data_IF_051846919434
#
_entry.id   IF_051846919434
#
_cell.length_a   1.000
_cell.length_b   1.000
_cell.length_c   1.000
_cell.angle_alpha   90.00
_cell.angle_beta   90.00
_cell.angle_gamma   90.00
#
_symmetry.space_group_name_H-M   'P 1'
#
loop_
_entity.id
_entity.type
_entity.pdbx_description
1 polymer ?
#
# COMPACT_ATOMS: atom_id res chain seq x y z
N UNK A 1 4.94 2.64 -20.24
CA UNK A 1 3.94 4.46 -20.35
C UNK A 1 3.29 4.67 -19.49
N UNK A 2 3.78 6.51 -18.74
CA UNK A 2 2.78 7.14 -17.73
C UNK A 2 1.84 7.13 -18.02
N UNK A 3 0.45 7.38 -17.70
CA UNK A 3 -0.90 8.34 -17.96
C UNK A 3 -1.21 8.52 -16.57
N UNK A 4 -1.17 9.93 -17.00
CA UNK A 4 -1.81 11.24 -16.08
C UNK A 4 -3.35 10.73 -16.00
N UNK A 5 -4.66 10.89 -15.34
CA UNK A 5 -5.65 10.58 -15.63
C UNK A 5 -6.99 12.17 -14.34
N UNK A 6 -7.06 13.08 -14.37
CA UNK A 6 -8.14 13.86 -13.27
C UNK A 6 -9.02 12.70 -13.20
N UNK A 7 -9.10 12.51 -11.85
CA UNK A 7 -10.42 11.92 -11.27
C UNK A 7 -10.79 12.61 -10.28
N UNK A 8 -12.17 12.44 -10.05
CA UNK A 8 -12.65 12.59 -8.59
C UNK A 8 -13.09 12.24 -7.78
N UNK A 9 -12.43 13.04 -6.63
CA UNK A 9 -13.08 12.32 -5.02
C UNK A 9 -13.91 12.84 -4.60
N UNK A 10 -15.41 11.62 -5.48
CA UNK A 10 -16.63 12.13 -4.83
C UNK A 10 -17.15 12.09 -3.34
N UNK A 11 -16.39 11.44 -2.29
CA UNK A 11 -16.95 12.37 -1.15
C UNK A 11 -16.77 13.61 -1.04
N UNK A 12 -16.22 14.56 -1.52
CA UNK A 12 -15.64 15.83 -1.87
C UNK A 12 -15.55 17.15 -2.32
N UNK A 13 -16.23 16.27 -3.88
CA UNK A 13 -15.72 16.49 -5.00
C UNK A 13 -15.06 17.18 -5.68
N UNK A 14 -13.52 16.69 -4.67
CA UNK A 14 -12.22 17.39 -5.03
C UNK A 14 -11.14 16.18 -6.47
N UNK A 15 -10.79 17.03 -7.06
CA UNK A 15 -9.78 16.24 -7.84
C UNK A 15 -9.12 15.43 -7.46
N UNK A 16 -8.78 14.03 -7.80
CA UNK A 16 -7.67 12.98 -7.17
C UNK A 16 -6.92 11.84 -8.11
N UNK A 17 -6.10 13.07 -8.49
CA UNK A 17 -5.57 12.33 -9.91
C UNK A 17 -4.76 10.87 -10.02
N UNK A 18 -5.50 9.91 -10.60
CA UNK A 18 -4.76 8.37 -11.25
C UNK A 18 -3.25 8.62 -11.93
N UNK A 19 -2.64 8.13 -11.66
CA UNK A 19 -1.09 8.16 -12.09
C UNK A 19 -0.91 6.42 -12.76
N UNK A 20 -1.36 6.21 -13.84
CA UNK A 20 -1.39 4.70 -14.53
C UNK A 20 -0.24 4.62 -14.97
N UNK A 21 0.60 3.13 -14.98
CA UNK A 21 1.80 2.18 -15.53
C UNK A 21 0.98 2.11 -16.51
N UNK A 22 1.11 1.51 -17.79
CA UNK A 22 0.70 0.64 -18.94
C UNK A 22 2.25 -0.22 -19.49
N UNK A 23 2.31 -1.70 -19.52
CA UNK A 23 3.27 -1.96 -19.92
C UNK A 23 3.75 -1.89 -21.10
N UNK A 24 5.14 -2.05 -21.81
CA UNK A 24 5.70 -1.36 -22.57
C UNK A 24 4.49 -2.37 -24.57
N UNK A 25 4.53 -2.97 -24.40
CA UNK A 25 3.75 -4.03 -24.86
C UNK A 25 2.37 -3.88 -24.55
N UNK A 26 1.72 -2.79 -24.35
CA UNK A 26 0.25 -2.80 -23.69
C UNK A 26 -0.64 -2.61 -25.10
N UNK A 27 0.41 -1.56 -26.50
CA UNK A 27 -0.68 -1.70 -27.30
C UNK A 27 -0.48 -2.50 -28.60
N UNK A 28 0.44 -3.74 -28.43
CA UNK A 28 0.77 -4.47 -29.27
C UNK A 28 0.11 -5.73 -28.79
N UNK A 29 -0.22 -6.06 -28.08
CA UNK A 29 -1.73 -7.34 -27.74
C UNK A 29 -2.49 -6.66 -27.25
N UNK A 30 -3.49 -8.33 -27.45
CA UNK A 30 -4.47 -7.79 -26.40
C UNK A 30 -4.68 -8.77 -25.33
N UNK A 31 -3.51 -8.66 -24.38
CA UNK A 31 -3.22 -9.31 -23.29
C UNK A 31 -3.85 -8.51 -22.33
N UNK A 32 -4.67 -9.01 -20.98
CA UNK A 32 -5.07 -9.08 -19.92
C UNK A 32 -4.34 -9.06 -19.26
N UNK A 33 -4.15 -8.05 -18.25
CA UNK A 33 -3.08 -7.76 -17.01
C UNK A 33 -3.08 -7.39 -15.87
N UNK A 34 -3.10 -8.61 -14.70
CA UNK A 34 -3.32 -8.10 -13.35
C UNK A 34 -3.09 -6.56 -13.00
N UNK A 35 -3.69 -6.14 -11.64
CA UNK A 35 -3.35 -4.91 -11.43
C UNK A 35 -2.59 -4.68 -9.92
N UNK A 36 -1.98 -3.68 -9.58
CA UNK A 36 -1.49 -3.43 -8.81
C UNK A 36 -1.78 -1.72 -8.24
N UNK A 37 -2.83 -1.59 -7.55
CA UNK A 37 -2.81 -0.06 -6.91
C UNK A 37 -2.02 0.09 -6.11
N UNK A 38 -1.63 1.19 -5.66
CA UNK A 38 -1.07 2.63 -4.94
C UNK A 38 -1.51 3.43 -4.27
N UNK A 39 -1.56 3.56 -2.97
CA UNK A 39 -1.79 5.20 -2.55
C UNK A 39 -0.38 5.92 -2.62
N UNK A 40 -0.74 6.68 -2.84
CA UNK A 40 0.31 8.43 -2.99
C UNK A 40 0.63 8.69 -4.09
N UNK A 41 0.14 7.62 -5.45
CA UNK A 41 -0.02 8.28 -6.62
C UNK A 41 1.21 8.71 -7.39
N UNK A 42 1.09 10.13 -6.56
CA UNK A 42 2.22 11.00 -7.00
C UNK A 42 4.14 10.98 -6.87
N UNK A 43 3.91 10.13 -5.66
CA UNK A 43 5.31 9.51 -5.36
C UNK A 43 5.98 8.46 -6.03
N UNK A 44 5.20 7.67 -7.03
CA UNK A 44 5.35 6.34 -7.75
C UNK A 44 6.94 6.63 -8.54
N UNK A 45 6.37 7.50 -9.54
CA UNK A 45 7.30 7.14 -10.74
C UNK A 45 8.63 8.64 -11.00
N UNK A 46 8.40 9.66 -10.90
CA UNK A 46 8.86 10.72 -11.13
C UNK A 46 9.66 11.62 -10.20
N UNK A 47 10.94 12.09 -9.78
CA UNK A 47 11.36 13.05 -8.62
C UNK A 47 10.40 14.12 -8.81
N UNK A 48 9.86 15.00 -10.01
CA UNK A 48 9.09 16.15 -9.79
C UNK A 48 8.00 16.28 -9.65
N UNK A 49 7.08 14.66 -9.62
CA UNK A 49 6.14 14.81 -8.97
C UNK A 49 5.94 14.60 -7.21
N UNK A 50 7.05 14.34 -7.04
CA UNK A 50 7.02 13.55 -5.34
C UNK A 50 7.12 14.66 -4.47
N UNK A 51 6.27 14.37 -3.58
CA UNK A 51 6.30 15.22 -2.22
C UNK A 51 7.38 16.16 -1.52
N UNK A 52 8.26 15.06 -1.55
CA UNK A 52 10.07 15.03 -1.20
C UNK A 52 11.05 15.22 -2.19
N UNK A 53 10.27 14.66 -3.87
CA UNK A 53 11.65 15.44 -4.65
C UNK A 53 12.42 14.30 -5.02
N UNK A 54 11.67 12.61 -4.34
CA UNK A 54 12.38 11.44 -4.41
C UNK A 54 10.92 10.39 -4.74
N UNK A 55 11.28 9.90 -5.65
CA UNK A 55 10.09 9.05 -6.17
C UNK A 55 10.65 7.54 -5.74
N UNK A 56 9.70 6.53 -5.72
CA UNK A 56 9.65 5.04 -5.37
C UNK A 56 10.63 4.43 -6.61
N UNK A 57 10.55 4.83 -7.69
CA UNK A 57 11.30 4.30 -9.10
C UNK A 57 10.74 3.55 -9.61
N UNK A 58 9.67 3.19 -9.11
CA UNK A 58 8.27 2.48 -9.75
C UNK A 58 8.55 1.82 -11.07
N UNK A 59 8.59 3.27 -12.14
CA UNK A 59 8.57 2.70 -13.24
C UNK A 59 10.03 1.90 -13.94
N UNK A 60 11.32 2.50 -13.30
CA UNK A 60 12.30 1.97 -13.97
C UNK A 60 12.45 0.27 -13.80
N UNK A 61 11.98 0.07 -12.29
CA UNK A 61 11.76 -1.34 -11.86
C UNK A 61 10.49 -2.34 -12.86
N UNK A 62 9.40 -1.63 -12.97
CA UNK A 62 8.20 -1.86 -13.87
C UNK A 62 9.02 -2.56 -15.19
N UNK A 63 9.88 -1.27 -16.12
CA UNK A 63 10.00 -1.64 -17.09
C UNK A 63 11.44 -2.93 -17.56
N UNK A 64 11.98 -3.39 -16.28
CA UNK A 64 13.15 -3.83 -16.22
C UNK A 64 12.66 -5.58 -15.41
N UNK A 65 11.44 -5.29 -14.93
CA UNK A 65 11.04 -6.69 -14.02
C UNK A 65 11.03 -7.94 -14.70
N UNK A 66 10.00 -7.56 -15.98
CA UNK A 66 9.91 -9.11 -17.03
C UNK A 66 8.77 -9.49 -16.98
N UNK A 67 7.84 -8.71 -16.36
CA UNK A 67 6.77 -9.50 -15.66
C UNK A 67 5.54 -7.93 -16.46
N UNK A 68 4.75 -7.84 -16.63
CA UNK A 68 3.88 -7.07 -17.20
C UNK A 68 2.12 -7.09 -16.59
N UNK A 69 2.04 -5.94 -16.17
CA UNK A 69 0.87 -5.90 -15.42
C UNK A 69 0.59 -4.15 -15.60
N UNK A 70 -0.82 -3.60 -15.08
CA UNK A 70 -1.35 -2.49 -14.91
C UNK A 70 -0.97 -2.00 -13.03
N UNK A 71 -0.64 -0.56 -13.39
CA UNK A 71 -0.03 0.41 -11.99
C UNK A 71 -0.67 1.38 -11.69
N UNK A 72 -1.75 1.39 -10.85
CA UNK A 72 -2.56 2.22 -10.61
C UNK A 72 -2.51 3.41 -9.18
N UNK A 73 -1.44 4.18 -9.45
CA UNK A 73 -1.13 5.10 -8.26
C UNK A 73 -2.46 5.95 -7.83
N UNK A 74 -3.10 6.13 -6.97
CA UNK A 74 -4.04 7.33 -6.31
C UNK A 74 -3.72 7.83 -5.51
N UNK A 75 -3.88 9.63 -6.04
CA UNK A 75 -3.67 10.43 -5.23
C UNK A 75 -4.44 11.04 -3.82
N UNK A 76 -3.71 11.36 -2.93
CA UNK A 76 -4.26 11.72 -1.65
C UNK A 76 -5.05 12.95 -1.85
N UNK A 77 -5.62 13.08 -0.66
CA UNK A 77 -5.93 14.54 -0.71
C UNK A 77 -4.26 15.40 -0.13
N UNK A 78 -3.98 16.82 -0.93
CA UNK A 78 -3.03 17.84 -0.55
C UNK A 78 -3.47 18.82 0.44
N UNK A 79 -4.41 19.26 0.57
CA UNK A 79 -5.12 20.71 1.54
C UNK A 79 -4.45 19.84 3.07
N UNK A 80 -3.80 20.70 3.42
CA UNK A 80 -3.64 20.71 5.02
C UNK A 80 -2.65 19.11 5.14
N UNK A 81 -3.73 18.50 6.10
CA UNK A 81 -3.48 16.95 6.28
C UNK A 81 -5.15 16.11 6.06
N UNK A 82 -5.62 16.67 5.27
CA UNK A 82 -6.78 15.56 4.42
C UNK A 82 -6.24 14.51 4.38
N UNK A 83 -4.86 14.00 3.87
CA UNK A 83 -4.07 12.64 3.71
C UNK A 83 -4.65 11.70 4.96
N UNK A 84 -4.18 12.32 6.58
CA UNK A 84 -3.98 12.19 7.40
C UNK A 84 -5.49 11.20 7.79
N UNK A 85 -6.54 12.21 7.22
CA UNK A 85 -8.12 11.40 7.72
C UNK A 85 -8.09 10.45 6.96
N UNK A 86 -8.22 10.90 4.92
CA UNK A 86 -8.34 9.78 4.28
C UNK A 86 -7.47 8.46 4.22
N UNK A 87 -6.49 8.32 5.09
CA UNK A 87 -5.89 7.35 4.92
C UNK A 87 -5.90 6.51 6.69
N UNK A 88 -6.53 7.11 7.34
CA UNK A 88 -6.95 6.71 8.86
C UNK A 88 -8.02 5.90 8.76
N UNK A 89 -8.06 4.40 8.70
CA UNK A 89 -9.20 3.15 8.83
C UNK A 89 -9.90 3.40 10.28
N UNK A 90 -9.19 3.83 11.33
CA UNK A 90 -9.58 2.88 12.80
C UNK A 90 -8.51 4.44 13.53
N UNK A 91 -9.87 4.52 14.46
CA UNK A 91 -9.54 5.32 15.48
C UNK A 91 -7.72 5.20 15.68
N UNK A 92 -7.26 6.23 15.71
CA UNK A 92 -5.86 5.96 16.62
C UNK A 92 -6.00 6.46 18.19
N UNK A 93 -4.78 5.70 18.83
CA UNK A 93 -4.51 5.37 20.20
C UNK A 93 -4.45 7.07 20.51
N UNK A 94 -5.12 7.38 21.70
CA UNK A 94 -5.37 8.74 22.45
C UNK A 94 -3.82 9.28 22.80
N UNK A 95 -3.49 10.94 22.91
CA UNK A 95 -2.30 10.94 23.03
C UNK A 95 -1.23 11.01 21.80
N UNK A 96 -1.45 10.66 20.76
CA UNK A 96 -1.19 10.28 19.36
C UNK A 96 -1.49 11.74 18.69
N UNK A 97 -0.35 12.21 17.82
CA UNK A 97 -1.37 13.07 16.91
C UNK A 97 -1.69 12.67 15.88
N UNK A 98 -2.22 11.49 15.58
CA UNK A 98 -3.49 10.69 14.82
C UNK A 98 -4.58 10.91 15.07
N UNK A 99 -4.66 10.96 16.66
CA UNK A 99 -6.29 11.05 17.48
C UNK A 99 -6.90 12.14 17.34
N UNK A 100 -6.33 13.08 16.48
CA UNK A 100 -7.01 14.60 16.70
C UNK A 100 -7.86 14.30 14.89
N UNK A 101 -7.28 13.62 14.00
CA UNK A 101 -7.95 13.52 13.24
C UNK A 101 -9.07 12.02 12.80
N UNK A 102 -10.31 12.41 12.28
CA UNK A 102 -11.53 11.24 11.75
C UNK A 102 -11.03 10.32 10.63
N UNK A 103 -11.36 9.18 11.18
CA UNK A 103 -10.84 8.27 10.77
C UNK A 103 -11.83 7.92 9.18
N UNK A 104 -11.69 8.13 8.01
CA UNK A 104 -11.93 8.39 6.83
C UNK A 104 -11.24 7.58 5.75
N UNK A 105 -10.71 6.66 6.18
CA UNK A 105 -10.37 5.45 5.38
C UNK A 105 -11.24 4.57 4.74
N UNK A 106 -12.07 4.10 5.32
CA UNK A 106 -13.15 3.26 4.83
C UNK A 106 -13.88 3.91 3.55
N UNK A 107 -14.29 5.13 4.13
CA UNK A 107 -15.29 6.25 2.91
C UNK A 107 -14.29 6.40 1.96
N UNK A 108 -12.94 6.49 1.73
CA UNK A 108 -11.70 6.06 0.43
C UNK A 108 -11.92 5.41 0.33
N UNK A 109 -11.81 4.04 0.98
CA UNK A 109 -12.06 2.84 0.43
C UNK A 109 -12.89 2.35 -0.54
N UNK A 110 -14.18 2.61 0.37
CA UNK A 110 -15.65 2.92 -0.87
C UNK A 110 -15.46 3.37 -1.91
N UNK A 111 -14.69 4.83 -1.91
CA UNK A 111 -14.89 5.35 -3.15
C UNK A 111 -13.74 4.28 -3.92
N UNK A 112 -12.65 3.96 -3.87
CA UNK A 112 -12.19 3.19 -5.11
C UNK A 112 -12.71 1.98 -5.62
N UNK A 113 -13.50 1.25 -4.73
CA UNK A 113 -14.26 0.01 -5.49
C UNK A 113 -15.29 0.11 -6.08
N UNK A 114 -15.82 1.52 -5.68
CA UNK A 114 -17.59 1.66 -5.91
C UNK A 114 -17.23 2.67 -7.57
N UNK A 115 -15.75 3.65 -7.63
CA UNK A 115 -15.78 4.07 -8.44
C UNK A 115 -14.35 3.46 -9.41
N UNK A 116 -13.12 3.57 -8.70
CA UNK A 116 -11.70 3.65 -9.21
C UNK A 116 -11.49 2.39 -9.77
N UNK A 117 -11.98 1.51 -9.43
CA UNK A 117 -11.67 -0.12 -9.81
C UNK A 117 -12.51 -0.59 -11.18
N UNK A 118 -13.80 -0.21 -10.62
CA UNK A 118 -15.20 -0.08 -11.96
C UNK A 118 -14.50 0.56 -13.38
N UNK A 119 -13.55 1.45 -13.03
CA UNK A 119 -13.35 2.70 -14.37
C UNK A 119 -12.27 2.40 -15.03
N UNK A 120 -10.65 1.73 -13.94
CA UNK A 120 -10.13 0.94 -14.45
C UNK A 120 -10.51 -0.40 -15.12
N UNK A 121 -11.20 -0.96 -14.57
CA UNK A 121 -11.52 -2.45 -15.54
C UNK A 121 -12.13 -1.89 -16.46
N UNK A 122 -13.05 -0.66 -17.10
CA UNK A 122 -13.67 -0.58 -18.07
C UNK A 122 -12.85 -0.22 -18.93
N UNK A 123 -11.91 0.69 -18.67
CA UNK A 123 -11.27 1.32 -19.87
C UNK A 123 -9.60 0.62 -20.01
N UNK A 124 -9.38 -0.17 -19.48
CA UNK A 124 -8.18 -1.05 -19.10
C UNK A 124 -8.21 -2.39 -19.39
N UNK A 125 -7.20 -3.06 -19.92
CA UNK A 125 -7.16 -4.52 -20.41
C UNK A 125 -6.64 -5.41 -18.79
N UNK A 126 -7.78 -5.11 -17.73
CA UNK A 126 -7.49 -5.81 -16.67
C UNK A 126 -7.67 -7.13 -16.01
N UNK A 127 -7.25 -8.10 -15.94
CA UNK A 127 -7.88 -9.46 -15.00
C UNK A 127 -8.32 -8.82 -13.84
N UNK A 128 -9.42 -8.79 -13.88
CA UNK A 128 -10.61 -7.95 -12.58
C UNK A 128 -10.72 -8.81 -11.71
N UNK A 129 -10.21 -10.21 -11.24
CA UNK A 129 -10.18 -11.49 -10.82
C UNK A 129 -9.17 -10.39 -8.99
N UNK A 130 -9.83 -11.05 -7.92
CA UNK A 130 -9.29 -11.18 -6.63
C UNK A 130 -7.81 -11.40 -6.67
N UNK A 131 -7.57 -12.56 -7.53
CA UNK A 131 -6.32 -13.47 -7.75
C UNK A 131 -5.25 -12.71 -8.55
N UNK A 132 -5.78 -11.63 -8.98
CA UNK A 132 -4.80 -10.96 -10.09
C UNK A 132 -5.19 -9.17 -9.89
N UNK A 133 -5.13 -8.63 -8.41
CA UNK A 133 -5.39 -7.60 -7.79
C UNK A 133 -4.56 -7.56 -6.37
N UNK A 134 -3.78 -6.15 -6.80
CA UNK A 134 -2.73 -6.43 -5.36
C UNK A 134 -3.32 -4.82 -4.92
N UNK A 135 -2.67 -4.34 -3.80
CA UNK A 135 -2.68 -2.83 -3.17
C UNK A 135 -1.49 -2.39 -2.28
N UNK A 136 -0.78 -1.53 -2.14
CA UNK A 136 0.48 -0.94 -1.89
C UNK A 136 0.25 0.08 -1.24
N UNK A 137 1.18 0.52 -0.48
CA UNK A 137 1.70 1.90 -0.62
C UNK A 137 2.40 2.33 0.88
N UNK A 138 2.96 3.09 1.49
CA UNK A 138 3.88 3.32 2.88
C UNK A 138 3.12 4.02 4.01
N UNK A 139 3.46 4.09 4.97
CA UNK A 139 3.13 4.84 6.12
C UNK A 139 1.65 4.76 6.60
N UNK A 140 1.14 5.51 6.19
CA UNK A 140 -0.25 5.98 6.37
C UNK A 140 -1.28 5.16 4.92
N UNK A 141 -0.28 5.02 4.21
CA UNK A 141 -0.94 4.08 3.20
C UNK A 141 -0.79 3.12 2.97
N UNK A 142 0.71 2.58 3.86
CA UNK A 142 0.42 0.47 4.27
C UNK A 142 -0.37 0.34 5.25
N UNK A 143 -0.57 1.33 6.34
CA UNK A 143 -1.83 0.99 6.65
C UNK A 143 -2.83 0.80 6.18
N UNK A 144 -3.49 1.63 5.51
CA UNK A 144 -4.99 1.50 4.15
C UNK A 144 -4.21 0.21 3.44
N UNK A 145 -3.21 -0.02 3.19
CA UNK A 145 -3.22 -1.21 2.18
C UNK A 145 -3.29 -2.67 3.26
N UNK A 146 -2.81 -2.52 4.41
CA UNK A 146 -3.04 -3.62 5.04
C UNK A 146 -4.58 -3.79 5.49
N UNK A 147 -5.40 -2.43 6.11
CA UNK A 147 -6.64 -2.48 5.92
C UNK A 147 -7.81 -2.83 4.84
N UNK A 148 -7.38 -2.60 3.67
CA UNK A 148 -7.92 -3.61 2.51
C UNK A 148 -8.00 -4.54 1.87
N UNK A 149 -7.11 -4.76 2.43
CA UNK A 149 -6.29 -7.08 2.10
C UNK A 149 -7.59 -7.30 2.87
N UNK A 150 -7.35 -7.22 4.44
CA UNK A 150 -7.91 -7.52 5.13
C UNK A 150 -9.63 -7.19 5.86
N UNK A 151 -9.69 -6.12 5.73
CA UNK A 151 -11.85 -5.77 5.16
C UNK A 151 -12.23 -6.69 4.13
N UNK A 152 -11.25 -6.17 3.06
CA UNK A 152 -11.94 -5.95 1.20
C UNK A 152 -11.46 -6.94 0.65
N UNK A 153 -11.18 -8.79 1.71
CA UNK A 153 -10.38 -9.30 1.26
C UNK A 153 -11.12 -9.98 -0.11
N UNK A 154 -12.13 -10.28 -0.38
CA UNK A 154 -12.76 -10.33 -1.55
C UNK A 154 -12.67 -9.67 -2.76
N UNK A 155 -11.64 -8.42 -2.89
CA UNK A 155 -11.21 -7.20 -4.07
C UNK A 155 -9.85 -7.65 -4.04
N UNK A 156 -8.96 -8.00 -3.16
CA UNK A 156 -7.54 -7.87 -2.94
C UNK A 156 -6.88 -9.07 -2.13
N UNK A 157 -5.99 -9.59 -2.78
CA UNK A 157 -5.20 -11.01 -2.75
C UNK A 157 -3.68 -10.65 -2.28
N UNK A 158 -3.76 -9.51 -2.54
CA UNK A 158 -2.09 -9.17 -2.33
C UNK A 158 -1.82 -7.86 -1.53
N UNK A 159 -0.99 -7.45 -0.36
CA UNK A 159 -0.99 -6.16 -0.22
C UNK A 159 0.59 -6.20 0.43
N UNK A 160 0.93 -4.98 -0.11
CA UNK A 160 2.23 -4.21 0.23
C UNK A 160 2.22 -3.19 1.18
N UNK A 161 2.45 -3.41 2.41
CA UNK A 161 2.35 -2.84 3.62
C UNK A 161 3.64 -1.81 3.87
N UNK A 162 4.18 -1.30 3.73
CA UNK A 162 5.54 -0.48 3.47
C UNK A 162 6.13 0.30 4.79
N UNK A 163 6.99 0.35 5.82
CA UNK A 163 6.75 0.84 6.39
C UNK A 163 5.83 1.50 7.19
N UNK A 164 4.81 0.53 7.70
CA UNK A 164 3.72 1.13 7.77
C UNK A 164 2.66 1.37 9.38
N UNK A 165 2.00 2.18 9.27
CA UNK A 165 1.69 3.35 10.30
C UNK A 165 0.87 2.38 11.58
N UNK A 166 0.83 1.02 11.51
CA UNK A 166 -0.06 0.27 11.76
C UNK A 166 0.05 0.41 13.67
N UNK A 167 1.48 0.76 14.52
CA UNK A 167 1.47 0.99 15.97
C UNK A 167 0.78 2.13 16.36
N UNK A 168 0.11 3.18 15.61
CA UNK A 168 -0.96 4.03 15.93
C UNK A 168 -2.34 3.33 15.62
N UNK A 169 -2.83 2.46 15.60
CA UNK A 169 -4.01 2.14 15.88
C UNK A 169 -3.88 0.32 15.82
N UNK A 170 -2.95 -0.02 16.72
CA UNK A 170 -3.14 -1.59 17.10
C UNK A 170 -4.34 -2.12 17.74
N UNK A 171 -4.66 -1.16 18.52
CA UNK A 171 -6.05 -2.21 19.22
C UNK A 171 -7.46 -2.30 18.18
N UNK A 172 -7.61 -1.94 17.40
CA UNK A 172 -8.75 -1.96 16.56
C UNK A 172 -8.09 -2.19 15.37
N UNK A 173 -7.27 -2.00 14.69
CA UNK A 173 -6.50 -3.56 14.13
C UNK A 173 -6.51 -4.90 14.15
N UNK A 174 -5.90 -4.89 15.20
CA UNK A 174 -6.30 -6.49 15.99
C UNK A 174 -7.41 -7.04 16.14
N UNK A 175 -8.34 -6.21 16.27
CA UNK A 175 -9.80 -6.51 16.43
C UNK A 175 -10.13 -6.80 15.18
N UNK A 176 -10.05 -6.19 14.04
CA UNK A 176 -10.15 -6.63 12.65
C UNK A 176 -9.61 -7.12 12.03
N UNK A 177 -8.74 -7.56 11.97
CA UNK A 177 -7.67 -9.12 11.77
C UNK A 177 -8.32 -10.24 12.62
N UNK A 178 -9.11 -10.18 13.64
CA UNK A 178 -9.61 -11.49 14.31
C UNK A 178 -10.82 -11.47 13.73
N UNK A 179 -11.93 -10.53 13.07
CA UNK A 179 -13.32 -10.31 13.24
C UNK A 179 -13.38 -11.21 11.61
N UNK A 180 -12.36 -10.81 10.25
CA UNK A 180 -12.11 -10.78 9.13
C UNK A 180 -11.10 -11.17 8.80
N UNK A 181 -11.54 -12.62 8.55
CA UNK A 181 -10.06 -13.73 8.23
C UNK A 181 -9.88 -13.50 6.86
N UNK A 182 -8.29 -13.84 6.32
CA UNK A 182 -8.19 -13.51 5.12
C UNK A 182 -8.36 -14.75 4.42
N UNK A 183 -8.49 -14.99 3.32
CA UNK A 183 -8.71 -16.42 2.37
C UNK A 183 -6.53 -16.61 2.23
N UNK A 184 -6.37 -18.01 2.28
CA UNK A 184 -5.19 -18.75 2.56
C UNK A 184 -4.22 -18.28 1.55
N UNK A 185 -4.81 -17.99 0.34
CA UNK A 185 -4.36 -17.51 -1.03
C UNK A 185 -3.93 -16.24 -1.06
N UNK A 186 -3.96 -15.58 0.14
CA UNK A 186 -3.64 -13.90 0.98
C UNK A 186 -2.19 -13.78 0.26
N UNK A 187 -1.38 -13.06 -0.44
CA UNK A 187 -0.15 -12.58 0.40
C UNK A 187 0.14 -11.36 0.97
N UNK A 188 0.90 -10.94 2.21
CA UNK A 188 0.87 -9.75 2.72
C UNK A 188 2.37 -9.60 3.01
N UNK A 189 3.04 -8.46 2.24
CA UNK A 189 4.67 -7.82 2.44
C UNK A 189 4.06 -7.16 3.85
N UNK A 190 5.22 -6.97 5.23
CA UNK A 190 5.14 -5.84 5.99
C UNK A 190 6.64 -5.69 6.43
N UNK A 191 6.96 -4.72 6.38
CA UNK A 191 8.28 -4.13 6.83
C UNK A 191 8.32 -3.01 7.22
N UNK A 192 9.82 -2.83 8.08
CA UNK A 192 9.97 -1.06 8.27
C UNK A 192 11.55 -0.98 7.98
N UNK A 193 11.89 0.18 8.52
CA UNK A 193 13.31 0.32 8.56
C UNK A 193 13.94 0.40 9.82
N UNK A 194 14.94 -0.29 10.32
CA UNK A 194 15.68 0.28 11.34
C UNK A 194 15.61 1.79 11.95
N UNK A 195 15.80 2.39 11.18
CA UNK A 195 15.89 3.50 11.41
C UNK A 195 14.71 4.98 12.04
N UNK A 196 13.63 3.76 11.64
CA UNK A 196 12.51 4.57 12.00
C UNK A 196 11.57 3.94 13.06
N UNK A 197 12.56 2.77 13.55
CA UNK A 197 11.81 2.22 14.70
C UNK A 197 11.76 2.56 15.89
N UNK A 198 10.47 2.63 16.51
CA UNK A 198 10.39 2.77 18.03
C UNK A 198 10.67 1.89 18.45
N UNK A 199 11.30 2.19 19.82
CA UNK A 199 12.34 1.61 20.41
C UNK A 199 13.40 0.74 20.10
N UNK A 200 14.25 0.51 19.42
CA UNK A 200 15.41 0.29 18.46
C UNK A 200 16.44 0.70 19.48
N UNK A 201 17.36 -0.59 19.46
CA UNK A 201 18.30 -0.07 20.26
C UNK A 201 19.60 -0.10 19.81
N UNK A 202 20.00 -0.27 18.52
CA UNK A 202 20.99 0.31 17.38
C UNK A 202 20.06 -0.52 15.78
N UNK A 203 20.53 0.66 15.49
CA UNK A 203 19.66 0.82 13.95
C UNK A 203 20.58 0.71 12.80
N UNK A 204 21.87 -0.01 13.41
CA UNK A 204 22.58 -0.82 12.57
C UNK A 204 21.94 -2.18 11.76
N UNK A 205 21.58 -2.64 13.00
CA UNK A 205 21.30 -3.80 13.34
C UNK A 205 19.51 -4.49 12.95
N UNK A 206 19.34 -5.47 12.84
CA UNK A 206 17.60 -6.05 12.49
C UNK A 206 17.43 -6.57 14.19
N UNK A 207 16.74 -5.53 14.86
CA UNK A 207 16.93 -5.54 16.60
C UNK A 207 15.05 -6.11 16.48
N UNK A 208 15.13 -7.13 16.87
CA UNK A 208 13.58 -7.93 16.91
C UNK A 208 12.95 -7.57 18.05
N UNK A 209 13.99 -7.09 19.26
CA UNK A 209 13.23 -6.47 20.75
C UNK A 209 12.53 -5.06 20.48
N UNK A 210 12.50 -4.42 19.29
CA UNK A 210 12.03 -3.33 19.23
C UNK A 210 10.26 -3.14 19.06
N UNK A 211 9.61 -1.71 19.31
CA UNK A 211 8.14 -1.65 19.26
C UNK A 211 7.72 -2.19 17.85
N UNK A 212 7.72 -1.81 17.22
CA UNK A 212 7.87 -1.72 15.23
C UNK A 212 8.13 -3.09 15.15
N UNK A 213 9.19 -3.59 15.54
CA UNK A 213 8.95 -5.37 15.43
C UNK A 213 7.65 -6.18 15.58
N UNK A 214 7.38 -6.23 16.99
CA UNK A 214 6.28 -6.22 17.77
C UNK A 214 5.19 -5.97 17.39
N UNK A 215 5.02 -4.85 16.84
CA UNK A 215 3.51 -4.66 16.34
C UNK A 215 3.44 -5.31 14.67
N UNK A 216 4.53 -5.09 13.93
CA UNK A 216 4.54 -6.05 12.82
C UNK A 216 4.32 -7.60 12.74
N UNK A 217 5.13 -8.32 13.83
CA UNK A 217 5.00 -9.64 14.30
C UNK A 217 3.29 -9.62 14.63
N UNK A 218 2.41 -8.99 15.16
CA UNK A 218 1.58 -9.68 16.07
C UNK A 218 0.92 -9.68 15.41
N UNK A 219 0.40 -8.83 13.55
CA UNK A 219 -0.51 -8.38 12.92
C UNK A 219 0.10 -10.01 12.12
N UNK A 220 1.43 -10.31 11.42
CA UNK A 220 1.75 -11.20 10.56
C UNK A 220 1.38 -12.64 11.06
N UNK A 221 1.17 -12.84 12.45
CA UNK A 221 1.24 -13.97 13.69
C UNK A 221 -0.52 -13.98 13.21
N UNK A 222 -1.41 -13.30 13.89
CA UNK A 222 -2.70 -13.50 12.95
C UNK A 222 -2.92 -13.51 11.75
N UNK A 223 -3.00 -13.53 11.20
CA UNK A 223 -2.38 -13.18 9.46
C UNK A 223 -1.83 -14.63 8.95
N UNK A 224 -1.00 -15.73 9.04
CA UNK A 224 -0.80 -16.73 9.40
C UNK A 224 -1.41 -17.68 9.53
N UNK A 225 -1.89 -17.49 10.83
CA UNK A 225 -3.11 -18.42 11.58
C UNK A 225 -4.51 -18.16 11.01
N UNK A 226 -4.20 -17.87 9.91
CA UNK A 226 -5.74 -17.57 8.96
C UNK A 226 -5.34 -18.30 7.24
N UNK A 227 -3.97 -18.79 7.64
CA UNK A 227 -3.81 -19.62 6.34
C UNK A 227 -2.73 -19.00 5.06
N UNK A 228 -2.73 -17.48 5.39
CA UNK A 228 -2.19 -16.25 4.48
C UNK A 228 -0.72 -16.12 4.22
N UNK A 229 0.37 -16.36 2.97
CA UNK A 229 1.40 -16.25 3.33
C UNK A 229 1.89 -14.24 3.75
N UNK A 230 2.59 -14.51 4.37
CA UNK A 230 2.92 -13.14 5.10
C UNK A 230 4.61 -13.12 5.37
N UNK A 231 5.35 -12.34 4.69
CA UNK A 231 6.41 -11.64 4.95
C UNK A 231 6.65 -10.53 5.43
N UNK A 232 7.74 -10.98 6.86
CA UNK A 232 8.09 -9.59 7.45
C UNK A 232 9.64 -9.10 7.02
N UNK A 233 9.88 -8.06 6.62
CA UNK A 233 11.08 -7.60 6.58
C UNK A 233 11.32 -6.36 7.33
N UNK A 234 12.90 -6.47 7.75
CA UNK A 234 13.14 -5.65 8.57
C UNK A 234 14.19 -4.94 7.64
N UNK A 235 14.18 -3.59 7.23
CA UNK A 235 15.27 -2.91 6.47
C UNK A 235 16.37 -2.33 7.33
N UNK A 236 17.25 -2.84 7.20
CA UNK A 236 18.84 -2.05 8.59
C UNK A 236 19.75 -1.16 7.52
N UNK A 237 19.42 -0.30 8.67
CA UNK A 237 19.83 1.19 8.49
C UNK A 237 19.21 2.10 6.99
N UNK A 238 17.50 1.40 6.97
CA UNK A 238 16.21 2.07 6.38
C UNK A 238 15.52 3.15 7.16
N UNK A 239 15.41 4.07 6.46
CA UNK A 239 14.82 5.30 7.18
C UNK A 239 12.93 5.42 6.87
N UNK A 240 12.27 6.63 7.21
CA UNK A 240 11.50 6.89 6.49
C UNK A 240 10.88 7.66 5.87
N UNK A 241 11.04 7.42 3.87
CA UNK A 241 11.88 8.06 2.77
C UNK A 241 11.50 7.12 1.52
N UNK A 242 11.45 7.70 1.01
CA UNK A 242 10.96 7.16 -0.53
C UNK A 242 12.39 6.59 -0.97
N UNK A 243 12.85 7.04 -1.00
CA UNK A 243 15.17 6.65 -1.42
C UNK A 243 15.07 5.28 -0.61
N UNK A 244 14.44 4.88 0.42
CA UNK A 244 14.28 3.59 1.07
C UNK A 244 13.36 2.90 0.86
N UNK A 245 12.66 3.44 0.87
CA UNK A 245 11.19 2.75 -0.02
C UNK A 245 11.21 1.85 -1.47
N UNK A 246 12.10 2.78 -2.23
CA UNK A 246 12.53 2.38 -3.53
C UNK A 246 13.34 1.15 -3.73
N UNK A 247 14.33 0.85 -2.24
CA UNK A 247 15.16 -0.64 -2.59
C UNK A 247 14.46 -1.58 -2.06
N UNK A 248 13.02 -1.24 -1.35
CA UNK A 248 12.56 -2.61 -0.71
C UNK A 248 11.56 -3.01 -2.20
N UNK A 249 11.11 -2.11 -3.48
CA UNK A 249 9.86 -2.65 -4.54
C UNK A 249 10.87 -3.49 -5.08
N UNK A 250 11.86 -4.35 -5.44
CA UNK A 250 12.21 -5.76 -6.18
C UNK A 250 11.63 -6.78 -4.66
N UNK A 251 11.82 -6.49 -3.47
CA UNK A 251 11.52 -7.40 -2.69
C UNK A 251 9.76 -7.75 -2.41
N UNK A 252 9.64 -6.84 -2.56
CA UNK A 252 8.03 -6.64 -2.19
C UNK A 252 6.83 -7.68 -3.68
N UNK A 253 7.66 -6.51 -4.75
CA UNK A 253 6.78 -7.10 -5.73
C UNK A 253 7.15 -8.61 -5.99
N UNK A 254 8.39 -8.97 -5.70
CA UNK A 254 8.88 -10.37 -6.11
C UNK A 254 7.64 -11.69 -5.51
N UNK A 255 7.59 -11.12 -4.50
CA UNK A 255 7.03 -11.81 -2.90
C UNK A 255 5.63 -11.78 -3.08
N UNK A 256 5.04 -10.54 -3.73
CA UNK A 256 3.20 -10.64 -3.84
C UNK A 256 2.88 -11.53 -5.76
N UNK A 257 4.03 -11.58 -6.30
CA UNK A 257 3.27 -11.47 -7.62
C UNK A 257 4.09 -13.15 -8.58
N UNK A 258 5.30 -13.48 -7.59
CA UNK A 258 6.23 -14.17 -8.18
C UNK A 258 6.50 -15.75 -7.60
N UNK A 259 6.17 -15.43 -5.93
CA UNK A 259 6.68 -16.69 -5.27
C UNK A 259 6.07 -17.43 -5.05
#
# INVERSE_FOLDING_TARGET
>A
MIIKRDFIYSPKGTNRPLHIYLPDNYFESEDRYPVMYFFDGHNLYFDEDATYGKSWGLKDFLDQWGKDMIVVGIECGHDGEERLSEYLPYSANKGTHFANFEPKGDETMQWILSEVKPLVDLEYRTIPFRECTGIAGSSMGGLMALYAVVHYNRWFSKGGCVSSAIGFCMRPLMSDLRKNKVSPDTRIYLSWGTREAYGIKDPEQDDRSSKTYGWNKKAADQLLSDGAAVKLHCQVGGGHCEADWEKLVPTFMNFLWTE
#
